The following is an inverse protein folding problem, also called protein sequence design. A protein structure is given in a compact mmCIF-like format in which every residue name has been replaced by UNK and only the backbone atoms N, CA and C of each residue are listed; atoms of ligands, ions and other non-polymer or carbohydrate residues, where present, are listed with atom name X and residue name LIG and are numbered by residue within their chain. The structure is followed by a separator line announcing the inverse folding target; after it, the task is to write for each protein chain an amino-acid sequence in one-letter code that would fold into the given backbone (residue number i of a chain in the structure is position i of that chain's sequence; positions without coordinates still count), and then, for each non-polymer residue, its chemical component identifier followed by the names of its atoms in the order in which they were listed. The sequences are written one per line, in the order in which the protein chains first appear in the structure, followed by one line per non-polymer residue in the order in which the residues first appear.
data_IF_469165781498
#
_entry.id   IF_469165781498
#
_cell.length_a   1.000
_cell.length_b   1.000
_cell.length_c   1.000
_cell.angle_alpha   90.00
_cell.angle_beta   90.00
_cell.angle_gamma   90.00
#
_symmetry.space_group_name_H-M   'P 1'
#
loop_
_entity.id
_entity.type
_entity.pdbx_description
1 polymer ?
#
# COMPACT_ATOMS: atom_id res chain seq x y z
N UNK A 1 12.40 -1.20 -14.54
CA UNK A 1 13.34 -1.18 -13.43
C UNK A 1 12.79 -1.10 -11.64
N UNK A 2 12.03 0.10 -11.37
CA UNK A 2 11.67 -0.31 -9.52
C UNK A 2 11.30 -1.03 -9.20
N UNK A 3 9.78 -1.27 -10.01
CA UNK A 3 8.91 -2.31 -9.44
C UNK A 3 9.63 -3.69 -9.17
N UNK A 4 10.30 -3.99 -9.84
CA UNK A 4 11.19 -5.32 -10.01
C UNK A 4 12.39 -5.33 -9.39
N UNK A 5 13.39 -4.59 -8.78
CA UNK A 5 14.42 -3.87 -7.48
C UNK A 5 13.62 -4.26 -6.58
N UNK A 6 12.34 -3.33 -6.17
CA UNK A 6 11.64 -4.09 -4.90
C UNK A 6 11.06 -4.82 -4.72
N UNK A 7 10.46 -5.82 -5.81
CA UNK A 7 10.06 -7.66 -5.34
C UNK A 7 11.38 -8.02 -4.86
N UNK A 8 12.18 -8.14 -5.82
CA UNK A 8 13.80 -8.41 -4.48
C UNK A 8 14.16 -8.02 -4.07
N UNK A 9 13.56 -7.05 -3.30
CA UNK A 9 13.79 -6.38 -1.93
C UNK A 9 12.99 -6.77 -1.10
N UNK A 10 11.72 -6.74 -1.51
CA UNK A 10 10.68 -7.08 -0.68
C UNK A 10 10.98 -8.72 -0.97
N UNK A 11 11.17 -9.44 -1.48
CA UNK A 11 11.09 -11.17 -1.03
C UNK A 11 12.32 -11.13 -0.26
N UNK A 12 13.49 -10.98 -0.20
CA UNK A 12 14.36 -10.73 0.53
C UNK A 12 14.41 -10.42 2.30
N UNK A 13 13.28 -9.48 2.22
CA UNK A 13 13.22 -8.65 3.60
C UNK A 13 12.33 -9.32 4.33
N UNK A 14 11.04 -9.22 3.57
CA UNK A 14 9.70 -9.93 3.80
C UNK A 14 8.96 -10.92 3.81
N UNK A 15 9.55 -11.66 2.00
CA UNK A 15 9.05 -12.69 1.44
C UNK A 15 8.61 -14.49 2.46
N UNK A 16 8.87 -14.61 3.50
CA UNK A 16 8.00 -15.54 4.92
C UNK A 16 6.61 -14.56 4.92
N UNK A 17 7.35 -13.01 5.69
CA UNK A 17 6.26 -12.37 6.57
C UNK A 17 5.05 -12.04 5.87
N UNK A 18 5.01 -12.14 4.47
CA UNK A 18 4.15 -11.22 3.86
C UNK A 18 2.97 -12.69 3.02
N UNK A 19 2.23 -12.62 3.51
CA UNK A 19 1.43 -13.33 2.77
C UNK A 19 0.43 -12.75 1.61
N UNK A 20 -0.16 -13.43 0.12
CA UNK A 20 -0.63 -12.44 -0.44
C UNK A 20 -1.88 -14.16 -0.85
N UNK A 21 -2.72 -13.28 -1.64
CA UNK A 21 -4.41 -14.53 -2.10
C UNK A 21 -3.72 -14.71 -3.29
N UNK A 22 -2.99 -16.08 -3.62
CA UNK A 22 -2.83 -16.48 -4.79
C UNK A 22 -4.10 -16.45 -5.67
N UNK A 23 -3.76 -16.73 -7.24
CA UNK A 23 -5.03 -16.95 -8.72
C UNK A 23 -6.19 -18.22 -8.19
N UNK A 24 -5.78 -18.98 -7.23
CA UNK A 24 -6.53 -20.06 -6.58
C UNK A 24 -7.53 -19.44 -5.69
N UNK A 25 -7.36 -18.49 -5.01
CA UNK A 25 -8.08 -17.67 -4.16
C UNK A 25 -7.34 -18.33 -2.24
N UNK A 26 -6.14 -18.69 -2.61
CA UNK A 26 -5.21 -19.63 -1.16
C UNK A 26 -4.19 -18.13 -0.33
N UNK A 27 -4.15 -18.20 0.54
CA UNK A 27 -3.49 -17.50 1.18
C UNK A 27 -1.93 -18.22 1.66
N UNK A 28 -1.16 -17.77 0.50
CA UNK A 28 0.72 -18.41 0.74
C UNK A 28 1.30 -17.00 0.97
N UNK A 29 2.92 -17.73 1.65
CA UNK A 29 3.75 -16.49 1.90
C UNK A 29 4.12 -15.89 0.04
N UNK A 30 4.76 -14.63 0.20
CA UNK A 30 4.81 -13.99 -0.86
C UNK A 30 6.19 -14.81 -1.26
N UNK A 31 6.61 -15.10 -1.37
CA UNK A 31 8.21 -16.39 -1.66
C UNK A 31 7.50 -17.38 -2.25
N UNK A 32 6.33 -18.08 -1.86
CA UNK A 32 6.43 -19.40 -2.90
C UNK A 32 5.31 -18.72 -4.05
N UNK A 33 4.70 -17.64 -3.91
CA UNK A 33 4.54 -16.95 -4.81
C UNK A 33 5.29 -16.15 -6.36
N UNK A 34 6.54 -15.96 -5.75
CA UNK A 34 7.54 -15.40 -6.74
C UNK A 34 8.52 -16.39 -7.01
N UNK A 35 8.54 -17.25 -6.39
CA UNK A 35 9.56 -18.67 -6.81
C UNK A 35 8.28 -19.56 -7.96
N UNK A 36 7.18 -19.67 -7.82
CA UNK A 36 6.56 -19.59 -9.28
C UNK A 36 6.18 -19.20 -10.47
N UNK A 37 7.21 -18.04 -10.05
CA UNK A 37 6.90 -16.36 -11.35
C UNK A 37 8.35 -16.77 -11.39
N UNK A 38 9.28 -16.98 -11.14
CA UNK A 38 10.84 -17.24 -11.76
C UNK A 38 11.31 -16.83 -12.76
N UNK A 39 10.39 -17.61 -13.69
CA UNK A 39 10.85 -17.61 -15.03
C UNK A 39 10.51 -16.18 -15.53
N UNK A 40 9.13 -16.20 -15.40
CA UNK A 40 8.77 -14.08 -15.67
C UNK A 40 9.54 -13.07 -15.13
N UNK A 41 9.86 -13.87 -13.62
CA UNK A 41 11.19 -12.68 -13.64
C UNK A 41 12.70 -12.54 -14.09
N UNK A 42 13.18 -13.82 -14.49
CA UNK A 42 14.43 -14.10 -15.18
C UNK A 42 14.00 -13.41 -16.67
N UNK A 43 13.04 -13.76 -17.22
CA UNK A 43 12.70 -12.96 -18.78
C UNK A 43 12.27 -11.21 -18.35
N UNK A 44 11.56 -10.64 -17.28
CA UNK A 44 11.71 -9.01 -17.11
C UNK A 44 13.43 -9.07 -16.92
N UNK A 45 14.25 -9.62 -16.09
CA UNK A 45 15.45 -9.16 -15.82
C UNK A 45 15.89 -9.07 -16.85
N UNK A 46 16.40 -9.96 -17.85
CA UNK A 46 16.52 -9.82 -19.35
C UNK A 46 16.17 -8.81 -20.57
N UNK A 47 15.25 -8.72 -20.37
CA UNK A 47 14.33 -7.59 -20.95
C UNK A 47 14.68 -6.16 -20.63
N UNK A 48 14.49 -5.84 -19.57
CA UNK A 48 15.24 -4.85 -18.72
C UNK A 48 16.89 -4.60 -18.89
N UNK A 49 17.87 -5.56 -18.85
CA UNK A 49 18.99 -5.30 -19.09
C UNK A 49 19.36 -4.83 -20.58
N UNK A 50 18.24 -5.49 -21.71
CA UNK A 50 18.27 -5.19 -23.18
C UNK A 50 17.96 -3.63 -23.24
N UNK A 51 16.96 -2.99 -22.71
CA UNK A 51 16.38 -1.87 -22.52
C UNK A 51 17.34 -0.68 -21.96
N UNK A 52 17.93 -1.35 -21.06
CA UNK A 52 18.83 -0.37 -20.68
C UNK A 52 20.49 -0.41 -20.30
N UNK A 53 21.18 -0.20 -21.62
CA UNK A 53 22.63 0.47 -21.78
C UNK A 53 23.60 -0.27 -20.92
N UNK A 54 24.46 -1.17 -21.96
CA UNK A 54 25.74 -1.43 -21.72
C UNK A 54 25.91 -2.64 -20.93
N UNK A 55 25.94 -3.44 -21.13
CA UNK A 55 26.82 -4.44 -20.38
C UNK A 55 26.69 -5.72 -22.13
N UNK A 56 27.70 -5.65 -22.13
CA UNK A 56 27.95 -6.62 -23.33
C UNK A 56 27.28 -8.21 -23.28
N UNK A 57 26.41 -9.12 -24.47
CA UNK A 57 26.75 -10.31 -24.88
C UNK A 57 26.18 -10.36 -26.13
N UNK A 58 26.76 -11.02 -27.27
CA UNK A 58 26.23 -11.32 -28.50
C UNK A 58 25.26 -12.47 -28.74
N UNK A 59 24.58 -13.00 -27.58
CA UNK A 59 23.76 -13.98 -27.99
C UNK A 59 22.50 -13.83 -27.31
N UNK A 60 21.95 -12.57 -27.03
CA UNK A 60 20.33 -12.63 -26.57
C UNK A 60 19.54 -12.06 -28.03
N UNK A 61 18.46 -12.78 -28.47
CA UNK A 61 17.33 -12.04 -29.63
C UNK A 61 16.97 -11.51 -28.55
N UNK A 62 16.48 -9.95 -29.08
CA UNK A 62 15.89 -9.47 -28.73
C UNK A 62 14.61 -9.61 -28.60
N UNK A 63 14.03 -9.74 -27.36
CA UNK A 63 12.53 -10.00 -27.09
C UNK A 63 11.80 -8.78 -26.74
N UNK A 64 11.69 -8.39 -28.16
CA UNK A 64 10.48 -6.93 -28.38
C UNK A 64 9.53 -7.95 -28.24
N UNK A 65 9.04 -7.34 -27.01
CA UNK A 65 7.62 -8.32 -26.36
C UNK A 65 6.88 -7.54 -25.94
N UNK A 66 6.04 -6.76 -26.14
CA UNK A 66 5.12 -6.11 -24.98
C UNK A 66 4.64 -7.31 -24.16
N UNK A 67 4.03 -8.11 -24.70
CA UNK A 67 3.73 -9.18 -23.83
C UNK A 67 4.26 -9.52 -21.88
N UNK A 68 5.87 -9.30 -22.15
CA UNK A 68 6.28 -9.32 -20.89
C UNK A 68 6.39 -8.23 -19.92
N UNK A 69 5.93 -7.01 -20.34
CA UNK A 69 5.77 -5.77 -19.52
C UNK A 69 4.18 -5.96 -19.10
N UNK A 70 3.16 -6.38 -20.06
CA UNK A 70 1.70 -6.43 -20.14
C UNK A 70 1.75 -7.92 -18.96
N UNK A 71 2.23 -8.99 -19.15
CA UNK A 71 2.46 -10.05 -17.54
C UNK A 71 2.89 -9.85 -16.52
N UNK A 72 4.45 -8.84 -16.69
CA UNK A 72 4.89 -7.90 -15.30
C UNK A 72 3.79 -7.66 -14.54
N UNK A 73 3.07 -6.86 -15.42
CA UNK A 73 1.87 -5.56 -14.60
C UNK A 73 0.76 -6.24 -13.65
N UNK A 74 0.29 -7.55 -14.49
CA UNK A 74 -0.26 -8.32 -13.87
C UNK A 74 -0.05 -8.91 -12.77
N UNK A 75 1.28 -9.90 -13.35
CA UNK A 75 1.74 -10.43 -12.25
C UNK A 75 2.31 -8.89 -10.99
N UNK A 76 2.31 -8.14 -10.96
CA UNK A 76 2.40 -7.10 -10.15
C UNK A 76 1.39 -6.84 -9.29
N UNK A 77 -0.09 -6.72 -9.97
CA UNK A 77 -1.61 -6.90 -9.68
C UNK A 77 -1.62 -7.60 -8.47
N UNK A 78 -1.27 -9.10 -9.63
CA UNK A 78 -1.97 -10.21 -8.14
C UNK A 78 -1.02 -10.57 -6.90
N UNK A 79 0.31 -9.54 -6.48
CA UNK A 79 0.65 -9.51 -5.53
C UNK A 79 -0.29 -8.61 -4.46
N UNK A 80 -1.09 -8.37 -4.54
CA UNK A 80 -1.76 -7.25 -4.09
C UNK A 80 -3.32 -7.89 -3.48
N UNK A 81 -3.48 -7.14 -2.21
CA UNK A 81 -3.57 -7.09 -1.54
C UNK A 81 -2.47 -7.88 -0.81
N UNK A 82 -1.13 -7.61 -0.20
CA UNK A 82 -0.45 -7.96 0.77
C UNK A 82 -0.58 -7.95 2.33
N UNK A 83 -0.10 -8.71 2.70
CA UNK A 83 -0.65 -9.39 4.66
C UNK A 83 0.83 -9.44 5.30
N UNK A 84 1.63 -8.27 5.86
CA UNK A 84 2.44 -8.40 6.50
C UNK A 84 2.09 -8.84 8.22
N UNK A 85 2.40 -9.81 8.54
CA UNK A 85 2.88 -10.07 10.10
C UNK A 85 3.74 -9.47 10.40
N UNK A 86 3.71 -8.94 11.58
CA UNK A 86 4.59 -8.21 12.55
C UNK A 86 5.04 -9.47 13.47
N UNK A 87 6.31 -10.03 13.78
CA UNK A 87 7.31 -10.34 14.95
C UNK A 87 6.80 -10.16 16.36
N UNK A 88 5.92 -10.69 17.31
CA UNK A 88 5.52 -10.32 18.46
C UNK A 88 4.71 -9.39 19.03
N UNK A 89 3.93 -8.95 17.50
CA UNK A 89 2.78 -8.11 17.75
C UNK A 89 1.20 -9.10 17.34
N UNK A 90 0.20 -8.64 18.12
CA UNK A 90 -0.91 -9.21 17.60
C UNK A 90 -1.16 -8.65 15.93
N UNK A 91 -1.32 -7.32 15.74
CA UNK A 91 -1.72 -6.41 14.91
C UNK A 91 -0.78 -7.23 13.62
N UNK A 92 -1.60 -7.21 12.44
CA UNK A 92 -0.96 -7.45 10.91
C UNK A 92 -1.65 -6.44 9.79
N UNK A 93 -0.66 -5.98 8.85
CA UNK A 93 -1.12 -5.12 8.23
C UNK A 93 -1.10 -5.14 6.65
N UNK A 94 -2.06 -4.77 6.15
CA UNK A 94 -2.59 -5.30 5.23
C UNK A 94 -2.27 -4.17 4.23
N UNK A 95 -1.82 -4.49 3.51
CA UNK A 95 -1.12 -3.30 1.95
C UNK A 95 -1.79 -3.19 0.69
N UNK A 96 -2.62 -2.06 0.70
CA UNK A 96 -3.25 -1.97 -0.61
C UNK A 96 -2.95 -1.39 -1.45
N UNK A 97 -1.97 -1.54 -2.93
CA UNK A 97 -2.16 -0.97 -3.78
C UNK A 97 -2.69 -0.01 -4.40
N UNK A 98 -3.07 1.39 -3.98
CA UNK A 98 -3.50 2.43 -4.50
C UNK A 98 -2.99 3.03 -5.66
N UNK A 99 -1.86 2.71 -6.18
CA UNK A 99 -1.16 3.69 -7.46
C UNK A 99 -1.86 3.37 -9.16
N UNK A 100 -2.73 3.83 -9.37
CA UNK A 100 -3.21 3.82 -10.78
C UNK A 100 -1.90 3.37 -11.39
N UNK A 101 -2.26 2.63 -12.44
CA UNK A 101 -0.74 2.29 -13.71
C UNK A 101 -1.71 3.40 -14.73
N UNK A 102 -0.67 3.98 -14.48
CA UNK A 102 0.18 5.48 -15.31
C UNK A 102 1.10 5.61 -15.92
N UNK A 103 1.27 6.04 -16.80
CA UNK A 103 2.74 6.14 -17.55
C UNK A 103 2.57 7.54 -17.43
N UNK A 104 2.01 8.27 -17.07
CA UNK A 104 2.28 9.66 -16.80
C UNK A 104 2.74 10.48 -15.35
N UNK A 105 3.03 11.41 -14.79
CA UNK A 105 3.09 12.46 -13.59
C UNK A 105 1.75 12.60 -13.09
N UNK A 106 1.24 13.37 -14.38
CA UNK A 106 -0.49 13.29 -14.05
C UNK A 106 -1.58 12.50 -13.42
N UNK A 107 -1.18 11.11 -14.03
CA UNK A 107 -2.39 9.66 -13.67
C UNK A 107 -1.94 9.48 -12.46
N UNK A 108 -0.95 9.52 -12.00
CA UNK A 108 -0.30 9.13 -10.92
C UNK A 108 -0.84 9.82 -9.47
N UNK A 109 -1.18 11.20 -9.74
CA UNK A 109 -2.24 11.97 -8.79
C UNK A 109 -3.72 11.20 -8.55
N UNK A 110 -4.18 10.31 -9.63
CA UNK A 110 -5.21 9.72 -9.01
C UNK A 110 -4.81 8.52 -8.54
N UNK A 111 -5.41 8.10 -7.34
CA UNK A 111 -5.44 6.83 -6.40
C UNK A 111 -6.52 5.88 -7.47
N UNK A 112 -6.70 4.80 -7.85
CA UNK A 112 -7.28 3.69 -8.09
C UNK A 112 -7.16 2.54 -7.29
N UNK A 113 -7.54 1.55 -7.28
CA UNK A 113 -7.38 0.31 -6.72
C UNK A 113 -8.44 -0.77 -7.99
N UNK A 114 -7.48 -1.94 -8.31
CA UNK A 114 -8.32 -2.26 -9.10
C UNK A 114 -9.75 -3.49 -8.73
N UNK A 115 -10.67 -4.02 -9.52
CA UNK A 115 -11.95 -4.39 -8.91
C UNK A 115 -11.31 -5.86 -8.72
N UNK A 116 -10.23 -6.80 -9.33
CA UNK A 116 -9.88 -7.71 -8.89
C UNK A 116 -8.86 -7.60 -6.91
N UNK A 117 -8.48 -6.45 -6.91
CA UNK A 117 -7.73 -6.22 -5.51
C UNK A 117 -8.88 -5.63 -4.74
N UNK A 118 -9.78 -5.35 -5.53
CA UNK A 118 -10.94 -4.98 -4.12
C UNK A 118 -11.06 -6.16 -3.67
N UNK A 119 -11.86 -7.45 -5.00
CA UNK A 119 -12.61 -8.28 -4.34
C UNK A 119 -11.44 -9.54 -3.48
N UNK A 120 -10.22 -9.44 -3.97
CA UNK A 120 -9.17 -10.23 -2.76
C UNK A 120 -9.02 -9.53 -1.30
N UNK A 121 -9.25 -8.30 -1.48
CA UNK A 121 -8.81 -7.62 -0.12
C UNK A 121 -10.61 -8.25 0.59
N UNK A 122 -11.76 -8.16 -0.13
CA UNK A 122 -12.62 -8.66 0.54
C UNK A 122 -12.74 -10.06 1.06
N UNK A 123 -12.16 -11.16 0.39
CA UNK A 123 -11.84 -12.40 0.82
C UNK A 123 -10.86 -12.86 1.37
N UNK A 124 -9.67 -12.02 1.79
CA UNK A 124 -8.56 -12.08 2.63
C UNK A 124 -9.17 -11.58 3.78
N UNK A 125 -9.96 -10.30 4.40
CA UNK A 125 -10.74 -9.85 5.22
C UNK A 125 -11.72 -10.94 6.00
N UNK A 126 -12.50 -11.86 4.99
CA UNK A 126 -12.89 -13.04 5.52
C UNK A 126 -12.20 -13.94 5.76
N UNK A 127 -10.90 -14.76 5.34
CA UNK A 127 -10.29 -15.50 5.35
C UNK A 127 -9.23 -15.11 7.24
N UNK A 128 -9.08 -13.62 7.15
CA UNK A 128 -8.43 -13.43 8.12
C UNK A 128 -9.44 -13.15 9.71
N UNK A 129 -10.73 -13.54 9.60
CA UNK A 129 -11.34 -12.66 10.35
C UNK A 129 -11.54 -12.32 11.62
N UNK A 130 -10.25 -13.70 12.43
CA UNK A 130 -9.50 -13.64 13.66
C UNK A 130 -8.63 -13.09 14.14
N UNK A 131 -7.70 -12.28 12.77
CA UNK A 131 -6.78 -11.80 13.25
C UNK A 131 -7.01 -10.06 13.22
N UNK A 132 -6.17 -9.02 14.03
CA UNK A 132 -6.46 -7.78 14.24
C UNK A 132 -5.82 -7.25 13.18
N UNK A 133 -6.34 -6.19 12.53
CA UNK A 133 -5.55 -5.84 11.28
C UNK A 133 -5.94 -4.16 11.51
N UNK A 134 -4.60 -3.33 10.51
CA UNK A 134 -4.49 -2.33 10.14
C UNK A 134 -4.19 -2.11 8.88
N UNK A 135 -4.51 -1.30 7.71
CA UNK A 135 -4.61 -1.30 6.13
C UNK A 135 -4.13 0.32 6.38
N UNK A 136 -3.26 -0.02 5.50
CA UNK A 136 -2.01 0.83 4.72
C UNK A 136 -2.03 1.15 3.07
N UNK A 137 -2.61 1.87 2.64
CA UNK A 137 -2.49 2.87 1.34
C UNK A 137 -1.53 4.20 1.20
N UNK A 138 -1.09 4.49 -0.10
CA UNK A 138 -1.24 5.29 -0.83
C UNK A 138 -1.96 6.83 -0.76
N UNK A 139 -2.90 6.62 -1.38
CA UNK A 139 -4.56 7.48 -1.43
C UNK A 139 -5.59 7.68 -0.59
N UNK A 140 -5.98 8.98 -0.55
CA UNK A 140 -6.91 8.83 1.08
C UNK A 140 -8.21 7.87 0.02
N UNK A 141 -8.60 6.99 1.10
CA UNK A 141 -9.91 6.26 1.26
C UNK A 141 -11.30 7.55 1.15
N UNK A 142 -11.31 8.73 1.87
CA UNK A 142 -11.84 9.89 2.54
C UNK A 142 -11.23 11.16 2.07
N UNK A 143 -12.65 11.93 2.14
CA UNK A 143 -12.46 13.23 2.11
C UNK A 143 -11.18 13.58 3.48
N UNK A 144 -10.60 14.38 3.27
CA UNK A 144 -10.06 15.46 4.40
C UNK A 144 -11.23 15.90 4.97
N UNK A 145 -11.13 16.13 6.48
CA UNK A 145 -12.63 16.82 7.00
C UNK A 145 -12.68 18.33 6.58
N UNK A 146 -11.68 18.93 6.12
CA UNK A 146 -11.12 20.20 6.17
C UNK A 146 -11.21 20.37 4.44
N UNK A 147 -12.38 19.55 3.69
CA UNK A 147 -11.90 19.71 2.11
C UNK A 147 -13.13 20.07 2.03
N UNK A 148 -13.26 20.97 0.79
CA UNK A 148 -14.53 21.23 0.23
C UNK A 148 -14.80 20.90 -0.49
N UNK A 149 -14.25 20.11 -1.39
CA UNK A 149 -15.18 19.02 -2.28
C UNK A 149 -15.04 19.39 -3.87
N UNK A 150 -14.10 20.35 -3.75
CA UNK A 150 -13.62 21.17 -5.28
C UNK A 150 -13.09 19.62 -6.05
N UNK A 151 -12.97 19.92 -7.44
CA UNK A 151 -12.66 18.93 -8.67
C UNK A 151 -10.88 18.66 -7.99
N UNK A 152 -10.14 20.06 -7.40
CA UNK A 152 -9.04 19.45 -7.17
C UNK A 152 -8.86 19.34 -6.09
N UNK A 153 -9.90 18.54 -5.11
CA UNK A 153 -9.54 18.18 -3.64
C UNK A 153 -10.16 16.52 -4.43
N UNK A 154 -10.79 16.36 -5.18
CA UNK A 154 -11.86 15.04 -5.45
C UNK A 154 -10.20 14.20 -6.01
N UNK A 155 -8.88 15.08 -6.72
CA UNK A 155 -7.94 13.84 -6.94
C UNK A 155 -6.83 13.44 -5.66
N UNK A 156 -7.94 14.01 -4.53
CA UNK A 156 -7.31 13.34 -3.20
C UNK A 156 -7.83 12.20 -3.37
N UNK A 157 -8.74 11.67 -3.39
CA UNK A 157 -9.46 10.38 -3.14
C UNK A 157 -9.06 8.97 -4.08
N UNK A 158 -8.92 8.27 -3.67
CA UNK A 158 -9.27 6.87 -4.51
C UNK A 158 -10.59 6.47 -5.04
N UNK A 159 -10.71 7.21 -6.71
CA UNK A 159 -11.62 7.06 -7.68
C UNK A 159 -12.65 5.95 -6.96
N UNK A 160 -12.12 4.21 -6.93
CA UNK A 160 -13.02 3.62 -5.68
C UNK A 160 -13.14 3.35 -4.14
N UNK A 161 -12.71 4.37 -3.87
CA UNK A 161 -12.93 4.26 -2.45
C UNK A 161 -14.13 3.51 -1.96
N UNK A 162 -15.23 4.00 -2.28
CA UNK A 162 -16.24 3.27 -1.83
C UNK A 162 -16.06 1.72 -1.74
N UNK A 163 -16.10 1.13 -2.57
CA UNK A 163 -15.39 -0.23 -2.53
C UNK A 163 -14.71 -0.65 -1.66
N UNK A 164 -13.57 0.14 -1.52
CA UNK A 164 -12.84 -0.34 -0.78
C UNK A 164 -13.02 -0.63 0.88
N UNK A 165 -13.59 1.10 0.93
CA UNK A 165 -14.59 1.24 2.61
C UNK A 165 -15.49 0.11 2.92
N UNK A 166 -16.03 -0.43 1.99
CA UNK A 166 -17.42 -1.25 1.84
C UNK A 166 -16.56 -2.80 2.47
N UNK A 167 -15.34 -2.68 2.35
CA UNK A 167 -14.79 -4.16 2.00
C UNK A 167 -13.75 -4.26 3.70
N UNK A 168 -13.37 -2.94 3.92
CA UNK A 168 -12.87 -2.31 5.54
C UNK A 168 -13.97 -2.69 6.48
N UNK A 169 -14.95 -2.12 5.98
CA UNK A 169 -16.08 -1.91 7.27
C UNK A 169 -16.53 -3.05 7.39
N UNK A 170 -16.49 -4.33 6.61
CA UNK A 170 -16.77 -5.41 7.37
C UNK A 170 -16.42 -6.01 8.49
N UNK A 171 -15.13 -5.21 9.28
CA UNK A 171 -14.51 -5.52 10.66
C UNK A 171 -15.23 -4.37 11.34
N UNK A 172 -15.22 -5.06 12.49
CA UNK A 172 -15.35 -3.79 13.76
C UNK A 172 -14.43 -2.87 13.89
N UNK A 173 -14.29 -2.03 14.27
CA UNK A 173 -13.28 -0.95 14.10
C UNK A 173 -11.69 -1.08 13.96
N UNK A 174 -11.83 -0.52 13.01
CA UNK A 174 -10.73 -0.78 11.57
C UNK A 174 -9.79 0.63 11.62
N UNK A 175 -8.68 0.83 11.48
CA UNK A 175 -7.75 1.31 11.50
C UNK A 175 -7.39 1.78 9.68
N UNK A 176 -7.00 2.75 8.97
CA UNK A 176 -6.68 2.69 7.71
C UNK A 176 -5.89 3.93 7.69
N UNK A 177 -4.26 3.41 7.66
CA UNK A 177 -3.41 4.92 7.27
C UNK A 177 -3.43 4.88 5.72
N UNK A 178 -3.23 6.31 5.42
CA UNK A 178 -2.58 6.99 3.82
C UNK A 178 -2.07 7.88 4.36
N UNK A 179 -1.39 8.45 3.16
CA UNK A 179 -0.42 9.75 2.48
C UNK A 179 -0.52 10.27 1.88
N UNK A 180 0.00 10.43 0.35
CA UNK A 180 -0.47 11.03 -1.00
C UNK A 180 0.57 12.62 -0.61
N UNK A 181 -0.41 13.46 0.47
CA UNK A 181 -0.78 15.02 -0.22
C UNK A 181 -0.02 15.55 1.36
N UNK A 182 0.53 14.67 2.03
CA UNK A 182 1.51 15.86 2.94
C UNK A 182 0.59 16.39 3.51
N UNK A 183 -0.63 16.28 4.34
CA UNK A 183 -1.48 16.63 5.08
C UNK A 183 -1.31 15.53 6.35
N UNK A 184 -1.80 16.02 7.23
CA UNK A 184 -1.82 15.46 8.52
C UNK A 184 -3.27 15.67 8.95
N UNK A 185 -4.19 14.24 9.01
CA UNK A 185 -5.77 14.15 9.99
C UNK A 185 -5.69 13.19 10.42
N UNK A 186 -6.26 13.24 10.86
CA UNK A 186 -7.42 11.48 11.74
C UNK A 186 -8.87 12.03 11.71
N UNK A 187 -9.58 11.13 10.77
CA UNK A 187 -11.32 11.12 11.21
C UNK A 187 -11.81 9.93 11.35
N UNK A 188 -12.65 10.29 11.90
CA UNK A 188 -13.60 8.75 12.04
C UNK A 188 -14.99 8.73 11.78
N UNK A 189 -15.37 7.74 10.93
CA UNK A 189 -16.75 7.17 10.12
C UNK A 189 -17.41 6.11 11.35
N UNK A 190 -18.53 6.79 12.14
CA UNK A 190 -19.50 6.51 13.14
C UNK A 190 -17.91 5.44 14.46
N UNK A 191 -17.81 5.10 14.81
CA UNK A 191 -17.08 3.91 15.74
C UNK A 191 -16.54 2.83 15.22
N UNK A 192 -17.15 2.30 13.79
CA UNK A 192 -16.62 1.43 13.09
C UNK A 192 -15.45 1.85 12.69
N UNK A 193 -14.67 2.82 11.81
CA UNK A 193 -14.19 3.12 11.53
C UNK A 193 -12.88 4.45 11.22
N UNK A 194 -11.57 4.07 11.51
CA UNK A 194 -10.59 5.65 11.80
C UNK A 194 -9.50 5.57 10.53
N UNK A 195 -9.85 6.74 9.92
CA UNK A 195 -8.74 7.19 8.78
C UNK A 195 -7.83 8.04 9.58
N UNK A 196 -6.27 7.33 9.12
CA UNK A 196 -5.48 8.61 9.08
C UNK A 196 -4.45 8.63 8.24
N UNK A 197 -4.17 10.21 7.69
CA UNK A 197 -3.57 10.58 7.11
C UNK A 197 -2.24 10.76 7.62
N UNK A 198 -1.15 10.89 7.16
CA UNK A 198 0.17 11.26 7.75
C UNK A 198 0.93 12.29 6.86
N UNK A 199 1.42 13.33 7.59
CA UNK A 199 2.12 14.66 6.80
C UNK A 199 3.41 14.03 6.46
N UNK A 200 4.12 14.28 5.13
CA UNK A 200 5.80 14.39 5.32
C UNK A 200 6.59 13.81 6.06
N UNK A 201 7.53 12.75 6.01
CA UNK A 201 8.74 12.63 7.05
C UNK A 201 9.47 13.70 6.52
N UNK A 202 9.53 14.48 5.45
CA UNK A 202 10.70 15.10 4.87
C UNK A 202 10.58 16.61 4.73
N UNK A 203 8.86 16.72 4.16
CA UNK A 203 8.30 17.89 3.44
C UNK A 203 7.53 18.65 4.89
N UNK A 204 7.11 17.84 5.69
CA UNK A 204 6.11 18.52 6.91
C UNK A 204 4.85 18.47 6.67
N UNK A 205 3.86 18.59 7.32
CA UNK A 205 2.79 19.09 7.01
C UNK A 205 2.05 20.20 5.82
N UNK A 206 1.68 19.77 4.64
CA UNK A 206 1.37 21.05 3.44
C UNK A 206 0.10 22.07 4.37
N UNK A 207 -0.30 21.81 5.37
CA UNK A 207 -1.59 22.59 5.85
C UNK A 207 -0.79 23.32 7.33
N UNK A 208 -0.33 22.68 7.73
CA UNK A 208 0.39 23.03 8.92
C UNK A 208 1.51 23.29 8.85
N UNK A 209 2.32 24.56 8.36
CA UNK A 209 3.53 24.57 8.04
C UNK A 209 4.24 24.91 9.52
N UNK A 210 4.04 24.75 10.50
CA UNK A 210 4.60 24.96 11.90
C UNK A 210 5.50 23.64 12.59
N UNK A 211 4.54 22.20 11.51
CA UNK A 211 5.25 21.08 11.78
C UNK A 211 6.12 20.85 10.47
N UNK A 212 7.14 21.13 10.72
CA UNK A 212 8.18 20.49 9.96
C UNK A 212 8.39 19.02 9.92
N UNK A 213 9.55 18.82 9.17
CA UNK A 213 9.77 17.73 9.11
C UNK A 213 9.60 16.28 10.40
N UNK A 214 8.79 15.14 9.85
CA UNK A 214 8.89 14.63 11.45
C UNK A 214 7.66 13.16 11.04
N UNK A 215 7.90 12.56 11.91
CA UNK A 215 6.48 11.28 11.58
C UNK A 215 5.44 11.30 13.19
N UNK A 216 4.29 10.57 12.60
CA UNK A 216 3.99 10.04 14.01
C UNK A 216 3.81 8.67 14.09
N UNK A 217 3.92 8.84 15.20
CA UNK A 217 3.80 7.81 16.33
C UNK A 217 2.39 7.56 17.17
N UNK A 218 2.04 6.14 16.28
CA UNK A 218 0.70 5.79 17.01
C UNK A 218 1.18 4.75 17.60
N UNK A 219 0.24 4.79 19.21
CA UNK A 219 -0.27 3.39 20.25
C UNK A 219 -1.40 3.00 19.54
N UNK A 220 -1.18 1.65 19.11
CA UNK A 220 -2.95 1.04 19.02
C UNK A 220 -3.16 0.26 19.95
N UNK A 221 -4.30 0.22 20.31
CA UNK A 221 -5.30 -0.89 21.45
C UNK A 221 -6.32 -1.91 20.29
N UNK A 222 -5.88 -3.23 21.26
CA UNK A 222 -6.47 -4.22 20.11
C UNK A 222 -7.01 -4.81 21.25
N UNK A 223 -8.88 -5.06 21.05
CA UNK A 223 -9.43 -6.11 21.73
C UNK A 223 -10.27 -7.03 20.80
N UNK A 224 -9.84 -8.60 20.84
CA UNK A 224 -10.10 -9.49 19.92
C UNK A 224 -9.41 -8.55 18.76
N UNK A 225 -10.59 -8.74 17.88
CA UNK A 225 -9.98 -8.20 16.32
C UNK A 225 -10.14 -6.44 15.87
N UNK A 226 -10.81 -5.68 16.43
CA UNK A 226 -10.84 -4.58 16.67
C UNK A 226 -9.74 -4.41 17.12
N UNK A 227 -9.42 -2.99 16.20
CA UNK A 227 -7.97 -2.00 16.57
C UNK A 227 -8.19 -0.87 16.80
N UNK A 228 -7.85 -0.07 17.66
CA UNK A 228 -7.71 1.69 17.90
C UNK A 228 -7.23 2.78 17.93
N UNK A 229 -6.44 3.55 17.52
CA UNK A 229 -5.68 4.53 17.99
C UNK A 229 -6.00 5.35 19.22
N UNK A 230 -5.38 4.86 20.81
CA UNK A 230 -5.18 5.08 22.21
C UNK A 230 -4.36 6.31 21.99
N UNK A 231 -3.33 6.37 21.21
CA UNK A 231 -2.38 7.79 21.25
C UNK A 231 -1.42 8.06 19.93
N UNK A 232 -1.57 9.45 19.79
CA UNK A 232 -0.38 9.92 18.66
C UNK A 232 -0.01 10.52 18.86
N UNK A 233 1.57 10.79 18.92
CA UNK A 233 2.52 11.36 19.27
C UNK A 233 3.61 12.20 17.88
N UNK A 234 3.57 13.25 17.91
CA UNK A 234 4.51 13.46 16.56
C UNK A 234 6.01 13.53 16.97
N UNK A 235 6.99 13.17 16.02
CA UNK A 235 8.31 12.87 16.71
C UNK A 235 9.34 13.56 15.46
N UNK A 236 9.46 15.35 15.63
CA UNK A 236 9.90 15.74 14.72
C UNK A 236 11.34 15.71 14.22
N UNK A 237 12.17 15.12 12.78
CA UNK A 237 13.42 15.08 12.49
C UNK A 237 14.20 15.49 13.46
N UNK A 238 14.34 16.97 14.03
CA UNK A 238 15.53 17.71 14.22
C UNK A 238 14.92 17.49 16.30
N UNK A 239 14.53 16.03 16.68
CA UNK A 239 14.91 15.87 17.71
C UNK A 239 13.88 16.71 19.09
N UNK A 240 12.89 17.81 18.80
CA UNK A 240 12.54 18.43 19.41
C UNK A 240 11.46 17.61 19.78
N UNK A 241 10.90 16.92 20.67
CA UNK A 241 9.31 16.72 21.22
C UNK A 241 8.49 17.60 21.66
N UNK A 242 7.57 17.85 21.12
CA UNK A 242 6.32 17.98 21.04
C UNK A 242 5.15 17.80 21.30
N UNK A 243 4.73 17.84 22.72
CA UNK A 243 3.42 16.89 23.31
C UNK A 243 2.33 17.82 22.59
N UNK A 244 1.67 16.98 21.88
CA UNK A 244 0.03 18.02 21.74
C UNK A 244 -0.80 16.46 23.02
#
# INVERSE_FOLDING_TARGET
MRQFRFLVALDLIQGDRTRVVDDAGRVRPLRDVLRDRDELLRLFRRQVQLLGVGLDFDEAEPLNDESVFAKFAEFWESLFPQFVSISGSPVSIVVIDSNATSGTIAGNAFGAVSPRQVARVTQMVEQLATEPLVFALHHHIALPPHASGAFDERGLLLLDGSFVLRALLRRPRTVAFNGHRHIGYMASAADAFRVVSAPSSTLGDARDRSRGSGFWVHTLSVDGIAVDIQETRWIPANGGTTST
#
